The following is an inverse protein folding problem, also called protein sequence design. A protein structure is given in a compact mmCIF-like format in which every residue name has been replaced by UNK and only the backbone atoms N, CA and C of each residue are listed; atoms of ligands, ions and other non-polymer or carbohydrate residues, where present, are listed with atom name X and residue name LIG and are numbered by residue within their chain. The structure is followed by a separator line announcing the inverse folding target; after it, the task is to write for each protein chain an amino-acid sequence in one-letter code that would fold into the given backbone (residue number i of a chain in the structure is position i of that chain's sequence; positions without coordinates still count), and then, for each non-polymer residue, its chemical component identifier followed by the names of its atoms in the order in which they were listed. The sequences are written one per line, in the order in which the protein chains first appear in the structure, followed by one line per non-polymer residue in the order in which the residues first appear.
data_IF_725418205232
#
_entry.id   IF_725418205232
#
_cell.length_a   1.000
_cell.length_b   1.000
_cell.length_c   1.000
_cell.angle_alpha   90.00
_cell.angle_beta   90.00
_cell.angle_gamma   90.00
#
_symmetry.space_group_name_H-M   'P 1'
#
loop_
_entity.id
_entity.type
_entity.pdbx_description
1 polymer ?
#
# COMPACT_ATOMS: atom_id res chain seq x y z
N UNK A 1 0.53 7.50 7.63
CA UNK A 1 -0.12 6.61 6.57
C UNK A 1 -0.20 5.07 7.24
N UNK A 2 -1.30 4.32 6.96
CA UNK A 2 -1.11 3.30 7.80
C UNK A 2 -0.73 2.25 5.95
N UNK A 3 -0.21 1.80 6.37
CA UNK A 3 0.13 0.23 5.41
C UNK A 3 -0.58 -0.63 4.65
N UNK A 4 -1.39 -0.92 6.45
CA UNK A 4 -2.55 -1.98 5.66
C UNK A 4 -4.04 -1.31 6.31
N UNK A 5 -3.82 -0.42 7.04
CA UNK A 5 -5.12 0.03 7.53
C UNK A 5 -5.63 1.84 7.03
N UNK A 6 -6.72 0.99 6.71
CA UNK A 6 -7.50 2.86 5.83
C UNK A 6 -7.45 3.23 7.02
N UNK A 7 -6.69 4.71 6.87
CA UNK A 7 -6.93 6.10 7.95
C UNK A 7 -8.31 6.07 8.18
N UNK A 8 -8.88 6.07 9.43
CA UNK A 8 -10.71 6.65 9.64
C UNK A 8 -11.38 7.56 9.19
N UNK A 9 -10.13 9.31 8.72
CA UNK A 9 -10.54 9.99 7.71
C UNK A 9 -11.17 9.70 6.55
N UNK A 10 -10.18 9.07 6.07
CA UNK A 10 -10.55 8.32 4.33
C UNK A 10 -11.78 7.67 4.49
N UNK A 11 -11.93 6.18 5.72
CA UNK A 11 -12.69 5.48 5.99
C UNK A 11 -14.16 6.43 5.77
N UNK A 12 -14.61 7.50 6.24
CA UNK A 12 -16.12 8.36 6.25
C UNK A 12 -16.03 8.85 4.91
N UNK A 13 -14.81 9.62 4.60
CA UNK A 13 -15.05 10.11 3.07
C UNK A 13 -15.39 8.85 2.21
N UNK A 14 -14.97 7.84 2.28
CA UNK A 14 -14.76 6.28 1.02
C UNK A 14 -16.46 6.24 1.52
N UNK A 15 -16.78 6.10 2.60
CA UNK A 15 -18.05 5.52 2.94
C UNK A 15 -19.45 6.83 2.39
N UNK A 16 -19.10 7.93 2.37
CA UNK A 16 -19.82 9.20 1.98
C UNK A 16 -20.30 8.89 0.99
N UNK A 17 -19.42 8.81 0.03
CA UNK A 17 -19.72 8.63 -1.49
C UNK A 17 -20.67 7.58 -2.16
N UNK A 18 -21.80 7.77 -2.22
CA UNK A 18 -22.78 6.99 -3.24
C UNK A 18 -22.01 6.94 -4.47
N UNK A 19 -21.93 5.26 -4.98
CA UNK A 19 -21.00 4.95 -6.02
C UNK A 19 -21.56 5.17 -7.39
N UNK A 20 -23.78 5.18 -7.12
CA UNK A 20 -24.20 5.44 -8.33
C UNK A 20 -24.25 6.99 -8.79
N UNK A 21 -24.37 7.90 -7.30
CA UNK A 21 -23.74 9.02 -8.08
C UNK A 21 -22.80 9.46 -8.38
N UNK A 22 -21.97 8.99 -8.24
CA UNK A 22 -20.30 9.28 -8.57
C UNK A 22 -20.34 8.69 -9.76
N UNK A 23 -20.61 7.62 -10.34
CA UNK A 23 -21.23 6.81 -12.37
C UNK A 23 -22.25 8.34 -12.76
N UNK A 24 -22.89 8.58 -12.22
CA UNK A 24 -23.97 9.50 -12.79
C UNK A 24 -22.94 11.01 -13.27
N UNK A 25 -22.08 11.43 -12.12
CA UNK A 25 -21.64 12.90 -11.75
C UNK A 25 -20.45 12.60 -13.01
N UNK A 26 -19.55 11.75 -13.41
CA UNK A 26 -18.63 11.27 -13.95
C UNK A 26 -19.61 11.24 -15.76
N UNK A 27 -20.84 10.45 -16.03
CA UNK A 27 -21.12 10.94 -17.56
C UNK A 27 -21.52 12.28 -17.34
N UNK A 28 -22.21 12.63 -16.74
CA UNK A 28 -22.37 14.13 -16.49
C UNK A 28 -21.37 14.81 -16.97
N UNK A 29 -20.26 14.67 -16.17
CA UNK A 29 -18.67 15.43 -16.45
C UNK A 29 -18.15 15.42 -17.85
N UNK A 30 -18.55 14.15 -18.75
CA UNK A 30 -18.01 14.12 -19.72
C UNK A 30 -18.90 14.57 -20.96
N UNK A 31 -20.15 14.26 -20.94
CA UNK A 31 -21.78 15.16 -21.68
C UNK A 31 -20.89 16.49 -21.44
N UNK A 32 -20.78 17.24 -20.46
CA UNK A 32 -21.12 18.61 -20.39
C UNK A 32 -19.46 19.39 -20.40
N UNK A 33 -18.35 18.35 -20.52
CA UNK A 33 -17.23 19.09 -20.41
C UNK A 33 -16.56 19.45 -19.50
N UNK A 34 -17.26 19.55 -18.55
CA UNK A 34 -17.14 20.56 -17.06
C UNK A 34 -16.72 19.38 -16.10
N UNK A 35 -16.05 19.66 -14.94
CA UNK A 35 -15.99 18.67 -13.46
C UNK A 35 -16.79 19.38 -12.53
N UNK A 36 -17.00 20.30 -12.56
CA UNK A 36 -17.76 21.43 -11.03
C UNK A 36 -18.53 20.38 -9.89
N UNK A 37 -19.05 19.38 -10.59
CA UNK A 37 -20.13 18.75 -9.50
C UNK A 37 -19.27 17.48 -8.95
N UNK A 38 -18.18 16.78 -9.87
CA UNK A 38 -17.87 15.93 -9.19
C UNK A 38 -16.77 16.39 -8.11
N UNK A 39 -16.02 17.65 -7.81
CA UNK A 39 -15.52 18.32 -6.88
C UNK A 39 -16.56 18.42 -5.56
N UNK A 40 -17.49 18.27 -5.73
CA UNK A 40 -18.60 18.46 -4.41
C UNK A 40 -18.95 17.27 -3.98
N UNK A 41 -18.10 15.84 -4.62
CA UNK A 41 -17.93 14.68 -3.57
C UNK A 41 -16.34 15.32 -3.08
N UNK A 42 -16.07 14.10 -1.67
CA UNK A 42 -14.90 14.27 -1.05
C UNK A 42 -13.99 12.95 -1.48
N UNK A 43 -13.84 13.12 -2.81
CA UNK A 43 -12.75 12.14 -3.70
C UNK A 43 -11.49 12.48 -3.26
N UNK A 44 -11.12 14.11 -2.84
CA UNK A 44 -9.71 14.41 -2.92
C UNK A 44 -9.40 13.86 -0.92
N UNK A 45 -10.33 13.54 0.13
CA UNK A 45 -10.13 13.20 1.10
C UNK A 45 -10.14 11.77 1.37
N UNK A 46 -10.50 10.88 0.16
CA UNK A 46 -10.37 9.57 -0.06
C UNK A 46 -9.40 8.82 -0.34
N UNK A 47 -7.70 9.95 -0.01
CA UNK A 47 -6.58 9.28 0.19
C UNK A 47 -5.98 9.32 -1.50
N UNK A 48 -4.69 8.93 -1.24
CA UNK A 48 -3.50 9.65 -2.59
C UNK A 48 -3.99 8.64 -3.69
N UNK A 49 -4.44 7.71 -3.86
CA UNK A 49 -4.87 6.33 -5.14
C UNK A 49 -6.31 7.03 -5.79
N UNK A 50 -7.02 7.80 -4.99
CA UNK A 50 -8.10 8.14 -5.67
C UNK A 50 -8.04 9.40 -6.35
N UNK A 51 -7.24 10.04 -5.31
CA UNK A 51 -7.01 11.48 -5.61
C UNK A 51 -5.97 11.79 -6.98
N UNK A 52 -5.43 10.98 -7.20
CA UNK A 52 -4.83 10.86 -8.52
C UNK A 52 -5.17 10.13 -9.51
N UNK A 53 -6.20 9.36 -9.52
CA UNK A 53 -7.48 8.95 -10.29
C UNK A 53 -7.63 10.07 -10.34
N UNK A 54 -8.81 11.13 -9.66
CA UNK A 54 -9.31 12.56 -10.34
C UNK A 54 -8.59 13.50 -10.87
N UNK A 55 -7.41 13.54 -10.38
CA UNK A 55 -5.95 14.35 -11.43
C UNK A 55 -6.13 13.84 -12.71
N UNK A 56 -6.14 12.71 -12.70
CA UNK A 56 -6.25 11.93 -14.00
C UNK A 56 -7.08 12.17 -15.06
N UNK A 57 -8.29 12.13 -14.70
CA UNK A 57 -9.81 12.52 -15.26
C UNK A 57 -10.13 13.70 -15.31
N UNK A 58 -9.32 14.78 -14.62
CA UNK A 58 -9.45 16.46 -15.10
C UNK A 58 -8.66 16.69 -16.41
N UNK A 59 -7.51 16.06 -16.49
CA UNK A 59 -6.24 16.04 -17.32
C UNK A 59 -6.70 15.19 -18.44
N UNK A 60 -7.27 14.31 -18.18
CA UNK A 60 -8.22 14.12 -19.52
C UNK A 60 -9.01 14.81 -20.28
N UNK A 61 -9.94 15.51 -19.26
CA UNK A 61 -11.33 16.16 -19.30
C UNK A 61 -10.83 17.65 -20.11
N UNK A 62 -9.62 18.27 -19.70
CA UNK A 62 -9.15 19.31 -20.24
C UNK A 62 -8.61 19.15 -21.87
N UNK A 63 -7.85 17.88 -21.58
CA UNK A 63 -7.25 17.62 -23.50
C UNK A 63 -8.35 17.56 -24.17
N UNK A 64 -10.02 16.87 -23.65
CA UNK A 64 -10.39 16.71 -24.78
C UNK A 64 -11.13 18.05 -24.98
N UNK A 65 -11.34 18.93 -24.41
CA UNK A 65 -11.91 19.91 -24.54
C UNK A 65 -11.23 21.18 -25.43
N UNK A 66 -10.16 20.48 -25.60
CA UNK A 66 -8.75 21.49 -26.46
C UNK A 66 -9.06 20.74 -27.71
N UNK A 67 -9.05 19.51 -27.89
CA UNK A 67 -9.60 18.89 -29.08
C UNK A 67 -10.40 19.31 -29.79
N UNK A 68 -9.94 19.84 -31.30
CA UNK A 68 -10.91 20.34 -32.16
C UNK A 68 -10.97 19.70 -33.63
N UNK A 69 -10.00 18.75 -34.03
CA UNK A 69 -9.86 17.98 -34.48
C UNK A 69 -10.37 16.85 -34.72
N UNK A 70 -11.30 16.02 -35.95
CA UNK A 70 -12.38 15.36 -35.30
C UNK A 70 -11.62 13.67 -34.52
N UNK A 71 -10.68 13.34 -35.62
CA UNK A 71 -9.55 12.15 -35.11
C UNK A 71 -9.36 12.35 -33.58
N UNK A 72 -8.50 13.48 -32.96
CA UNK A 72 -8.14 13.51 -32.16
C UNK A 72 -9.30 13.86 -30.95
N UNK A 73 -10.60 14.25 -31.31
CA UNK A 73 -11.67 14.74 -30.37
C UNK A 73 -11.96 13.27 -29.73
N UNK A 74 -12.08 12.06 -31.13
CA UNK A 74 -12.16 10.41 -30.81
C UNK A 74 -11.58 10.09 -30.14
N UNK A 75 -9.83 10.04 -30.02
CA UNK A 75 -8.99 9.72 -29.28
C UNK A 75 -8.91 10.02 -27.58
N UNK A 76 -9.17 11.24 -27.59
CA UNK A 76 -9.51 11.92 -25.98
C UNK A 76 -10.84 12.02 -25.45
N UNK A 77 -11.55 11.46 -26.54
CA UNK A 77 -12.93 11.15 -25.91
C UNK A 77 -13.17 9.84 -25.47
N UNK A 78 -11.85 9.00 -25.83
CA UNK A 78 -12.06 7.43 -25.49
C UNK A 78 -10.93 7.25 -24.06
N UNK A 79 -9.88 8.23 -24.35
CA UNK A 79 -9.38 8.64 -22.79
C UNK A 79 -9.65 9.23 -21.79
N UNK A 80 -10.84 9.78 -22.29
CA UNK A 80 -11.31 10.37 -20.70
C UNK A 80 -12.55 9.50 -20.43
N UNK A 81 -13.31 8.68 -21.28
CA UNK A 81 -14.04 7.66 -20.57
C UNK A 81 -13.20 6.22 -20.00
N UNK A 82 -12.42 6.41 -20.30
CA UNK A 82 -11.01 5.20 -19.69
C UNK A 82 -10.69 5.74 -18.50
N UNK A 83 -10.55 7.12 -18.41
CA UNK A 83 -10.24 7.92 -17.21
C UNK A 83 -11.26 7.99 -16.11
N UNK A 84 -12.72 8.21 -16.12
CA UNK A 84 -13.78 7.93 -15.56
C UNK A 84 -14.03 6.52 -15.33
N UNK A 85 -13.67 5.48 -15.49
CA UNK A 85 -14.28 3.96 -15.51
C UNK A 85 -12.96 4.07 -14.21
N UNK A 86 -11.66 4.36 -14.87
CA UNK A 86 -10.54 4.05 -13.99
C UNK A 86 -10.78 4.80 -12.56
N UNK A 87 -11.65 5.80 -12.48
CA UNK A 87 -11.76 6.43 -10.73
C UNK A 87 -13.46 6.04 -10.29
N UNK A 88 -14.03 5.66 -10.98
CA UNK A 88 -15.10 4.86 -10.86
C UNK A 88 -14.27 3.62 -9.83
N UNK A 89 -13.70 2.84 -10.96
CA UNK A 89 -13.26 1.69 -10.42
C UNK A 89 -12.50 1.93 -8.78
N UNK A 90 -11.53 2.86 -8.88
CA UNK A 90 -10.80 3.43 -8.01
C UNK A 90 -11.90 3.24 -6.68
N UNK A 91 -12.48 4.17 -6.63
CA UNK A 91 -14.03 4.04 -5.77
C UNK A 91 -14.53 2.78 -5.07
N UNK A 92 -14.98 2.11 -6.10
CA UNK A 92 -15.47 0.77 -5.79
C UNK A 92 -14.71 -0.01 -5.39
N UNK A 93 -13.33 -0.01 -5.51
CA UNK A 93 -12.08 -1.54 -4.77
C UNK A 93 -11.93 -0.48 -3.50
N UNK A 94 -11.90 0.77 -3.17
CA UNK A 94 -11.59 1.02 -1.88
C UNK A 94 -12.56 1.15 -1.17
N UNK A 95 -13.89 0.94 -1.22
CA UNK A 95 -15.16 0.58 -0.61
C UNK A 95 -15.13 -0.89 -0.44
N UNK A 96 -14.90 -1.91 -1.49
CA UNK A 96 -15.02 -3.51 -1.53
C UNK A 96 -13.49 -3.60 -0.29
N UNK A 97 -12.37 -3.03 -0.52
CA UNK A 97 -11.48 -2.94 0.78
C UNK A 97 -11.80 -2.72 1.85
N UNK A 98 -12.47 -1.39 2.08
CA UNK A 98 -13.07 -0.98 3.43
C UNK A 98 -14.18 -2.33 3.87
N UNK A 99 -14.92 -2.49 3.44
CA UNK A 99 -15.99 -3.87 3.80
C UNK A 99 -15.23 -4.83 4.32
N UNK A 100 -14.15 -5.44 3.71
CA UNK A 100 -13.49 -6.54 3.91
C UNK A 100 -12.39 -6.20 5.39
N UNK A 101 -11.84 -4.97 5.44
CA UNK A 101 -11.10 -4.49 6.40
C UNK A 101 -12.32 -4.72 7.42
N UNK A 102 -13.47 -3.74 7.96
CA UNK A 102 -14.41 -4.02 8.63
C UNK A 102 -14.71 -5.14 8.83
N UNK A 103 -14.80 -6.35 8.13
CA UNK A 103 -15.23 -7.78 8.46
C UNK A 103 -13.73 -8.37 9.41
N UNK A 104 -12.80 -8.24 8.67
CA UNK A 104 -11.30 -8.22 9.45
C UNK A 104 -11.68 -8.07 10.97
N UNK A 105 -11.30 -6.81 11.10
CA UNK A 105 -10.98 -5.90 12.23
C UNK A 105 -12.76 -6.29 13.34
N UNK A 106 -13.72 -6.98 12.80
CA UNK A 106 -14.27 -8.10 13.90
C UNK A 106 -13.32 -8.60 14.66
N UNK A 107 -12.14 -9.35 14.39
CA UNK A 107 -11.77 -10.74 14.94
C UNK A 107 -10.10 -10.33 15.15
N UNK A 108 -9.63 -9.32 14.44
CA UNK A 108 -8.24 -9.19 14.33
C UNK A 108 -7.65 -7.80 13.95
N UNK A 109 -6.98 -6.83 14.66
CA UNK A 109 -6.28 -5.88 14.32
C UNK A 109 -4.75 -5.95 14.53
N UNK A 110 -4.14 -5.58 13.17
CA UNK A 110 -2.88 -5.44 12.60
C UNK A 110 -2.64 -4.13 13.05
N UNK A 111 -1.43 -3.67 14.10
CA UNK A 111 -0.91 -1.95 14.00
C UNK A 111 0.39 -2.05 13.01
N UNK A 112 0.14 -1.24 12.37
CA UNK A 112 0.77 -0.60 11.04
C UNK A 112 1.68 0.91 11.20
N UNK A 113 1.64 0.76 12.47
CA UNK A 113 1.94 2.59 12.61
C UNK A 113 3.52 2.33 13.33
N UNK A 114 4.34 1.62 12.06
CA UNK A 114 6.23 1.03 12.77
C UNK A 114 6.49 2.24 12.70
N UNK A 115 7.29 3.34 12.84
CA UNK A 115 8.12 4.28 13.34
C UNK A 115 9.44 3.50 12.16
N UNK A 116 10.04 4.42 11.37
CA UNK A 116 11.77 3.96 11.09
C UNK A 116 12.52 4.47 11.95
N UNK A 117 13.36 3.51 12.45
CA UNK A 117 14.41 3.97 13.07
C UNK A 117 15.37 5.29 12.24
N UNK A 118 15.95 6.09 13.38
CA UNK A 118 17.00 7.40 12.56
C UNK A 118 17.86 6.67 12.02
N UNK A 119 18.53 5.89 11.94
CA UNK A 119 19.71 5.36 11.58
C UNK A 119 19.34 3.71 10.92
N UNK A 120 19.84 3.28 10.04
CA UNK A 120 19.49 1.72 9.47
C UNK A 120 21.11 1.28 10.27
N UNK A 121 21.05 -0.09 10.71
CA UNK A 121 22.38 -0.67 10.43
C UNK A 121 22.12 -2.03 10.19
N UNK A 122 23.20 -3.03 9.66
CA UNK A 122 23.14 -4.36 9.05
C UNK A 122 22.12 -5.28 9.96
N UNK A 123 21.74 -4.76 11.01
CA UNK A 123 20.60 -6.01 11.84
C UNK A 123 19.48 -5.06 12.29
N UNK A 124 18.42 -5.52 11.05
CA UNK A 124 17.08 -4.84 11.75
C UNK A 124 16.03 -5.04 12.33
N UNK A 125 15.31 -5.20 12.93
CA UNK A 125 14.28 -5.61 13.40
C UNK A 125 13.16 -4.79 13.20
N UNK A 126 11.84 -5.44 13.33
CA UNK A 126 10.77 -4.73 13.03
C UNK A 126 9.28 -5.54 13.81
N UNK A 127 8.94 -5.10 14.92
CA UNK A 127 8.05 -5.60 15.66
C UNK A 127 7.18 -5.04 15.40
N UNK A 128 5.77 -5.77 15.29
CA UNK A 128 4.29 -5.85 14.97
C UNK A 128 3.53 -6.24 15.94
N UNK A 129 2.48 -5.54 16.35
CA UNK A 129 1.58 -5.26 17.56
C UNK A 129 0.57 -5.91 16.94
N UNK A 130 -0.53 -6.76 17.66
CA UNK A 130 -1.46 -7.22 17.07
C UNK A 130 -2.45 -7.68 18.42
N UNK A 131 -3.67 -7.19 17.80
CA UNK A 131 -4.73 -7.82 18.58
C UNK A 131 -5.54 -8.45 18.29
N UNK A 132 -6.44 -9.79 18.54
CA UNK A 132 -7.54 -10.59 17.85
C UNK A 132 -8.49 -10.62 19.00
N UNK A 133 -9.55 -12.20 18.87
CA UNK A 133 -10.37 -12.73 19.16
C UNK A 133 -11.15 -13.70 18.57
N UNK A 134 -11.66 -14.52 18.98
CA UNK A 134 -11.85 -16.09 17.94
C UNK A 134 -13.76 -15.87 17.95
N UNK A 135 -14.54 -14.85 18.65
CA UNK A 135 -15.53 -14.20 18.60
C UNK A 135 -15.83 -13.23 18.69
N UNK A 136 -17.41 -12.55 18.42
CA UNK A 136 -17.34 -11.41 18.59
C UNK A 136 -17.76 -11.30 20.15
N UNK A 137 -17.76 -12.03 20.95
CA UNK A 137 -18.21 -11.92 22.34
C UNK A 137 -16.99 -12.10 23.40
N UNK A 138 -15.69 -12.94 22.50
CA UNK A 138 -14.36 -12.61 23.25
C UNK A 138 -14.02 -11.57 23.54
N UNK A 139 -12.86 -11.76 24.88
CA UNK A 139 -12.67 -10.64 25.18
C UNK A 139 -10.84 -10.57 23.84
N UNK A 140 -10.50 -9.16 23.84
CA UNK A 140 -9.48 -9.04 23.07
C UNK A 140 -8.21 -9.47 23.51
N UNK A 141 -7.55 -10.60 23.00
CA UNK A 141 -6.44 -10.94 23.34
C UNK A 141 -5.50 -10.01 22.39
N UNK A 142 -3.59 -9.60 23.23
CA UNK A 142 -2.48 -9.04 22.49
C UNK A 142 -1.71 -9.86 22.83
N UNK A 143 -0.98 -9.21 21.75
CA UNK A 143 0.04 -10.41 21.13
C UNK A 143 1.26 -9.42 20.23
N UNK A 144 2.94 -9.63 20.30
CA UNK A 144 3.13 -9.27 19.50
C UNK A 144 4.49 -10.23 18.50
N UNK A 145 4.97 -9.87 17.95
CA UNK A 145 6.10 -10.46 17.28
C UNK A 145 7.28 -9.37 16.66
N UNK A 146 8.57 -10.12 16.74
CA UNK A 146 9.82 -9.35 16.52
C UNK A 146 10.64 -10.01 15.35
N UNK A 147 10.51 -9.42 13.95
CA UNK A 147 11.12 -9.67 13.14
C UNK A 147 12.74 -9.15 12.47
N UNK A 148 13.26 -10.54 12.90
CA UNK A 148 14.83 -10.01 12.82
C UNK A 148 15.33 -11.01 11.65
N UNK A 149 16.56 -9.15 10.88
CA UNK A 149 17.08 -9.63 9.55
C UNK A 149 18.57 -9.26 9.88
N UNK A 150 19.35 -9.79 9.08
CA UNK A 150 20.58 -9.50 8.60
C UNK A 150 20.91 -9.15 7.64
N UNK A 151 21.15 -8.18 7.15
CA UNK A 151 21.19 -7.43 6.14
C UNK A 151 23.05 -7.85 5.66
N UNK A 152 23.09 -9.40 4.58
CA UNK A 152 24.38 -9.35 4.15
C UNK A 152 24.52 -7.96 2.61
N UNK A 153 25.59 -7.54 3.22
CA UNK A 153 26.44 -6.71 2.28
C UNK A 153 27.18 -7.03 0.84
N UNK A 154 26.95 -7.96 0.58
CA UNK A 154 27.74 -8.49 -0.59
C UNK A 154 27.82 -7.24 -2.08
N UNK A 155 28.78 -6.63 -2.64
CA UNK A 155 29.26 -6.03 -3.70
C UNK A 155 28.21 -6.85 -4.77
N UNK A 156 27.47 -6.20 -5.45
CA UNK A 156 27.13 -6.88 -6.16
C UNK A 156 28.05 -6.05 -7.76
N UNK A 157 29.14 -7.44 -7.95
CA UNK A 157 30.00 -7.16 -8.99
C UNK A 157 29.56 -7.58 -10.33
N UNK A 158 28.09 -7.41 -10.82
CA UNK A 158 27.35 -7.27 -11.87
C UNK A 158 27.36 -5.56 -12.32
N UNK A 159 27.40 -4.56 -11.12
CA UNK A 159 27.49 -3.26 -10.99
C UNK A 159 28.58 -2.63 -11.78
N UNK A 160 28.73 -1.94 -13.03
CA UNK A 160 30.06 -0.92 -13.87
C UNK A 160 30.38 -0.64 -12.26
N UNK A 161 31.86 -0.58 -12.46
CA UNK A 161 32.81 -0.06 -10.96
C UNK A 161 32.35 1.90 -11.84
N UNK A 162 32.24 2.55 -10.83
CA UNK A 162 31.92 4.07 -11.11
C UNK A 162 33.79 4.69 -11.62
N UNK A 163 33.03 5.10 -12.93
CA UNK A 163 34.63 5.77 -13.16
C UNK A 163 35.10 6.79 -12.58
N UNK A 164 34.60 7.11 -11.31
CA UNK A 164 35.30 8.38 -10.05
C UNK A 164 35.07 7.69 -8.95
N UNK A 165 35.98 7.36 -8.13
CA UNK A 165 35.40 7.07 -6.65
C UNK A 165 34.29 7.91 -6.09
N UNK A 166 33.53 7.70 -5.50
CA UNK A 166 32.55 8.16 -4.49
C UNK A 166 32.87 8.70 -3.92
N UNK A 167 32.38 10.14 -3.11
CA UNK A 167 32.93 10.48 -1.52
C UNK A 167 32.40 9.35 -0.42
N UNK A 168 33.01 9.53 0.48
CA UNK A 168 32.65 8.71 1.25
C UNK A 168 31.37 9.77 2.12
N UNK A 169 30.60 10.32 1.71
CA UNK A 169 29.12 10.85 2.17
C UNK A 169 28.28 10.58 1.67
N UNK A 170 28.91 10.07 -0.12
CA UNK A 170 27.84 9.60 -1.05
C UNK A 170 27.75 8.07 -0.85
N UNK A 171 28.98 7.17 -0.36
CA UNK A 171 28.57 6.27 0.06
C UNK A 171 27.60 5.71 1.27
N UNK A 172 27.76 6.19 1.75
CA UNK A 172 27.36 6.37 3.44
C UNK A 172 25.81 6.85 3.11
N UNK A 173 25.45 7.82 2.11
CA UNK A 173 24.28 7.84 1.63
C UNK A 173 23.27 6.71 0.90
N UNK A 174 23.96 5.93 -0.45
CA UNK A 174 23.78 5.13 -0.64
C UNK A 174 23.46 3.87 0.08
N UNK A 175 24.69 3.71 1.06
CA UNK A 175 24.19 2.27 2.23
C UNK A 175 23.06 2.84 3.02
N UNK A 176 22.35 4.30 3.44
CA UNK A 176 21.48 4.25 4.19
C UNK A 176 20.41 4.22 3.29
N UNK A 177 20.14 4.70 2.21
CA UNK A 177 18.84 4.39 1.42
C UNK A 177 18.76 2.66 0.80
N UNK A 178 19.80 2.01 1.00
CA UNK A 178 19.32 0.79 0.26
C UNK A 178 19.11 -0.10 2.03
N UNK A 179 19.62 0.54 2.79
CA UNK A 179 19.07 -0.12 4.32
C UNK A 179 17.48 0.22 4.58
N UNK A 180 17.32 1.22 4.02
CA UNK A 180 16.29 2.14 4.25
C UNK A 180 15.26 1.14 3.78
N UNK A 181 15.68 1.34 2.14
CA UNK A 181 14.74 0.31 1.01
C UNK A 181 14.29 -1.31 1.75
N UNK A 182 15.69 -1.65 2.19
CA UNK A 182 15.02 -3.28 3.14
C UNK A 182 14.44 -3.41 3.88
N UNK A 183 14.61 -2.34 5.08
CA UNK A 183 14.01 -2.62 6.10
C UNK A 183 12.20 -1.85 5.43
N UNK A 184 12.42 -0.97 4.75
CA UNK A 184 10.55 -0.65 4.54
C UNK A 184 10.12 -2.26 3.39
N UNK A 185 11.05 -2.86 3.23
CA UNK A 185 10.32 -4.17 2.61
C UNK A 185 10.21 -5.53 3.47
N UNK A 186 10.86 -5.29 4.49
CA UNK A 186 10.96 -6.28 5.84
C UNK A 186 9.79 -5.59 6.78
N UNK A 187 9.65 -4.14 6.49
CA UNK A 187 8.28 -3.95 7.69
C UNK A 187 7.10 -4.22 6.91
N UNK A 188 6.99 -4.18 5.35
CA UNK A 188 5.77 -4.47 4.83
C UNK A 188 5.48 -6.10 4.45
N UNK A 189 6.77 -6.83 4.25
CA UNK A 189 6.89 -8.39 4.91
C UNK A 189 5.81 -8.62 5.41
N UNK A 190 6.46 -7.97 7.31
CA UNK A 190 6.34 -8.25 8.35
C UNK A 190 5.03 -8.12 8.85
N UNK A 191 3.85 -7.26 8.42
CA UNK A 191 2.30 -6.42 8.46
C UNK A 191 2.00 -8.09 8.07
N UNK A 192 2.26 -7.87 6.36
CA UNK A 192 1.37 -8.64 5.43
C UNK A 192 1.73 -10.11 6.08
N UNK A 193 2.14 -10.64 6.43
CA UNK A 193 2.39 -12.01 6.85
C UNK A 193 1.37 -11.96 8.06
N UNK A 194 1.85 -11.15 9.16
CA UNK A 194 0.61 -11.08 10.22
C UNK A 194 -0.79 -11.12 10.05
N UNK A 195 -1.41 -10.19 8.91
CA UNK A 195 -2.58 -10.54 8.37
C UNK A 195 -2.75 -11.14 7.78
N UNK A 196 -1.91 -12.08 6.80
CA UNK A 196 -2.74 -12.68 6.18
C UNK A 196 -3.08 -14.43 6.88
N UNK A 197 -2.05 -14.35 7.81
CA UNK A 197 -2.22 -15.51 8.78
C UNK A 197 -2.97 -15.38 9.64
N UNK A 198 -3.80 -14.41 10.04
CA UNK A 198 -5.37 -14.18 10.85
C UNK A 198 -6.32 -14.27 9.50
N UNK A 199 -6.31 -13.96 8.43
CA UNK A 199 -6.76 -13.66 7.90
C UNK A 199 -7.44 -15.21 7.15
N UNK A 200 -6.09 -16.04 7.01
CA UNK A 200 -6.39 -18.04 6.89
C UNK A 200 -6.50 -18.37 8.39
N UNK A 201 -7.21 -18.16 9.41
CA UNK A 201 -7.92 -18.60 10.56
C UNK A 201 -6.14 -18.73 11.35
N UNK A 202 -5.60 -18.43 11.47
CA UNK A 202 -4.35 -18.51 12.50
C UNK A 202 -4.19 -18.08 13.50
N UNK A 203 -4.27 -18.76 14.69
CA UNK A 203 -4.29 -18.04 15.85
C UNK A 203 -3.10 -17.38 16.66
N UNK A 204 -3.43 -16.18 16.99
CA UNK A 204 -2.54 -15.39 17.62
C UNK A 204 -2.23 -16.00 19.05
N UNK A 205 -2.23 -16.73 19.14
CA UNK A 205 -1.25 -17.71 20.34
C UNK A 205 -0.65 -18.57 19.98
N UNK A 206 -0.37 -18.78 18.71
CA UNK A 206 0.60 -19.66 18.11
C UNK A 206 1.61 -18.98 17.13
N UNK A 207 1.64 -17.43 17.19
CA UNK A 207 2.29 -16.78 16.60
C UNK A 207 3.57 -16.70 17.14
N UNK A 208 5.06 -16.99 17.04
CA UNK A 208 6.00 -16.77 17.95
C UNK A 208 6.54 -15.64 18.28
N UNK A 209 6.89 -15.63 19.49
CA UNK A 209 7.33 -13.85 19.89
C UNK A 209 8.92 -13.14 18.96
N UNK A 210 9.39 -14.08 18.50
CA UNK A 210 10.87 -13.39 17.61
C UNK A 210 10.57 -14.43 16.60
N UNK A 211 11.27 -14.16 15.15
CA UNK A 211 11.10 -14.91 14.05
C UNK A 211 12.41 -14.17 13.36
N UNK A 212 13.07 -15.34 13.24
CA UNK A 212 14.34 -14.62 12.35
C UNK A 212 13.98 -14.93 11.00
N UNK A 213 13.96 -14.23 9.98
CA UNK A 213 13.56 -13.75 8.83
C UNK A 213 14.21 -14.75 7.81
N UNK A 214 13.73 -15.46 6.47
CA UNK A 214 14.09 -16.55 5.75
C UNK A 214 14.83 -15.91 4.33
N UNK A 215 15.91 -15.54 4.22
CA UNK A 215 16.72 -14.88 2.95
C UNK A 215 16.54 -15.88 1.94
N UNK A 216 16.56 -15.60 0.55
CA UNK A 216 16.41 -16.85 -0.48
C UNK A 216 17.82 -17.09 -0.19
N UNK A 217 17.55 -18.36 -1.06
CA UNK A 217 19.56 -18.73 -0.39
C UNK A 217 20.44 -18.42 -1.93
N UNK A 218 19.91 -18.45 -3.33
CA UNK A 218 20.41 -17.56 -4.34
C UNK A 218 20.77 -15.53 -3.97
N UNK A 219 20.07 -15.16 -3.79
CA UNK A 219 20.01 -13.46 -3.64
C UNK A 219 20.69 -13.31 -2.57
N UNK A 220 19.97 -14.08 -1.13
CA UNK A 220 19.99 -13.11 -0.10
C UNK A 220 19.36 -12.58 0.21
N UNK A 221 18.45 -11.47 -0.45
CA UNK A 221 17.33 -10.72 -0.25
C UNK A 221 16.21 -11.31 0.82
N UNK A 222 15.42 -10.45 0.81
CA UNK A 222 14.35 -10.55 1.04
C UNK A 222 13.43 -11.22 0.33
N UNK A 223 12.61 -11.96 -0.14
CA UNK A 223 11.46 -12.41 -0.55
C UNK A 223 9.74 -12.21 -0.38
N UNK A 224 8.99 -12.77 -0.94
CA UNK A 224 7.65 -12.84 -0.55
C UNK A 224 6.94 -13.76 0.56
N UNK A 225 8.60 -14.55 0.63
CA UNK A 225 8.17 -15.62 1.89
C UNK A 225 8.73 -15.79 3.24
N UNK A 226 9.85 -14.76 2.88
CA UNK A 226 10.83 -14.62 3.86
C UNK A 226 9.99 -14.31 5.25
N UNK A 227 9.42 -13.51 5.50
CA UNK A 227 8.47 -13.10 6.44
C UNK A 227 7.17 -14.23 6.77
N UNK A 228 7.26 -15.64 6.46
CA UNK A 228 6.11 -16.19 6.57
C UNK A 228 6.24 -17.59 7.40
N UNK A 229 6.34 -16.98 9.10
CA UNK A 229 6.94 -17.64 10.16
C UNK A 229 6.09 -18.99 10.40
N UNK A 230 4.87 -19.15 9.75
CA UNK A 230 4.00 -20.79 10.15
C UNK A 230 4.24 -21.68 8.52
N UNK A 231 5.00 -21.50 7.68
CA UNK A 231 5.81 -22.23 7.01
C UNK A 231 6.83 -22.77 7.23
N UNK A 232 6.42 -24.00 6.69
CA UNK A 232 8.43 -24.77 7.35
C UNK A 232 9.32 -24.80 6.11
N UNK A 233 10.39 -23.98 6.60
CA UNK A 233 11.75 -23.81 6.18
C UNK A 233 12.04 -24.92 5.11
N UNK A 234 12.28 -24.51 3.82
CA UNK A 234 13.50 -25.57 3.26
C UNK A 234 14.59 -26.08 4.00
#
# INVERSE_FOLDING_TARGET
MGEINIPRDQQTAITAIDARELDRLIDQAIREERSGELHRLPLAACGSHIGTKLHSFDRALAKHREAKAPRKRAETGDALRRAGHDLSFAVGAMKQRLETEQKDAQFFIVDDQIVPPYRFTTQMSVRVSYRWRRTIEDEWQWGSITFVHHHDPRPNYAVPVPTRKPSAAKQEQELQNRLYQTWEHLMRGALYSVRDYFRDGGDGAKIPETFQVTVDSYSRDLNNYSTQFWRQQP
#
